data_IF_219102487975
#
_entry.id   IF_219102487975
#
_cell.length_a   1.000
_cell.length_b   1.000
_cell.length_c   1.000
_cell.angle_alpha   90.00
_cell.angle_beta   90.00
_cell.angle_gamma   90.00
#
_symmetry.space_group_name_H-M   'P 1'
#
loop_
_entity.id
_entity.type
_entity.pdbx_description
1 polymer ?
#
# COMPACT_ATOMS: atom_id res chain seq x y z
N UNK A 1 5.83 -20.91 4.56
CA UNK A 1 5.57 -20.99 3.18
C UNK A 1 5.18 -19.19 3.40
N UNK A 2 5.83 -18.37 2.64
CA UNK A 2 5.37 -16.87 1.82
C UNK A 2 4.01 -17.44 1.06
N UNK A 3 2.83 -16.79 1.01
CA UNK A 3 2.22 -16.36 -0.03
C UNK A 3 3.24 -15.72 -1.48
N UNK A 4 2.78 -16.41 -2.26
CA UNK A 4 3.14 -15.74 -3.76
C UNK A 4 2.20 -14.59 -3.76
N UNK A 5 3.03 -13.40 -4.33
CA UNK A 5 1.96 -11.97 -4.66
C UNK A 5 2.09 -12.33 -6.20
N UNK A 6 1.15 -12.17 -7.05
CA UNK A 6 0.65 -12.12 -8.68
C UNK A 6 0.24 -10.61 -8.66
N UNK A 7 0.96 -9.88 -9.65
CA UNK A 7 0.56 -8.58 -9.97
C UNK A 7 -0.45 -8.79 -11.30
N UNK A 8 -1.60 -7.99 -10.56
CA UNK A 8 -2.91 -7.83 -11.45
C UNK A 8 -3.11 -7.22 -12.84
N UNK A 9 -1.92 -6.54 -13.43
CA UNK A 9 -1.62 -5.43 -14.57
C UNK A 9 -0.90 -6.91 -15.63
N UNK A 10 0.62 -7.91 -15.39
CA UNK A 10 1.01 -8.21 -15.69
C UNK A 10 1.10 -9.62 -15.81
N UNK A 11 0.64 -10.21 -14.57
CA UNK A 11 0.61 -11.75 -14.85
C UNK A 11 1.84 -12.08 -13.88
N UNK A 12 2.88 -11.00 -13.36
CA UNK A 12 4.08 -11.43 -13.02
C UNK A 12 3.97 -12.26 -11.47
N UNK A 13 4.32 -13.19 -11.03
CA UNK A 13 4.25 -14.06 -9.79
C UNK A 13 5.65 -14.34 -9.13
N UNK A 14 5.66 -13.68 -7.82
CA UNK A 14 6.94 -14.05 -7.05
C UNK A 14 7.02 -13.95 -5.58
N UNK A 15 8.12 -14.14 -5.14
CA UNK A 15 7.91 -13.89 -3.77
C UNK A 15 8.12 -12.31 -2.69
N UNK A 16 7.31 -12.46 -2.00
CA UNK A 16 7.37 -10.75 -1.57
C UNK A 16 8.22 -10.09 -1.66
N UNK A 17 9.82 -10.68 -1.66
CA UNK A 17 11.12 -10.07 -1.59
C UNK A 17 11.66 -9.41 -3.08
N UNK A 18 10.34 -10.09 -3.69
CA UNK A 18 11.01 -9.96 -5.76
C UNK A 18 10.37 -8.55 -6.10
N UNK A 19 9.23 -7.94 -5.01
CA UNK A 19 8.79 -6.34 -4.94
C UNK A 19 8.82 -5.36 -4.08
N UNK A 20 9.07 -3.97 -4.43
CA UNK A 20 8.77 -2.89 -3.53
C UNK A 20 7.59 -2.86 -3.20
N UNK A 21 7.61 -2.12 -1.80
CA UNK A 21 6.60 -1.82 -0.90
C UNK A 21 6.96 -0.43 -0.42
N UNK A 22 6.19 0.27 -0.76
CA UNK A 22 5.98 2.11 -0.78
C UNK A 22 5.06 2.21 0.35
N UNK A 23 6.14 3.01 1.41
CA UNK A 23 4.99 3.38 2.91
C UNK A 23 4.85 5.13 2.91
N UNK A 24 3.35 5.54 2.40
CA UNK A 24 3.35 6.80 2.39
C UNK A 24 3.26 7.44 3.85
N UNK A 25 4.35 8.51 4.17
CA UNK A 25 3.72 9.01 5.80
C UNK A 25 3.68 10.51 5.25
N UNK A 26 2.38 10.85 6.24
CA UNK A 26 1.85 12.32 5.88
C UNK A 26 2.46 12.82 7.58
N UNK A 27 3.07 14.14 8.10
CA UNK A 27 3.54 15.00 9.18
C UNK A 27 2.76 16.16 9.06
N UNK A 28 1.39 16.19 9.80
CA UNK A 28 0.79 17.85 9.91
C UNK A 28 1.51 18.47 10.89
N UNK A 29 2.01 19.60 10.29
CA UNK A 29 2.66 20.79 11.50
C UNK A 29 1.52 21.74 11.91
N UNK A 30 1.40 22.01 13.20
CA UNK A 30 0.97 23.09 13.43
C UNK A 30 1.48 24.08 13.94
N UNK A 31 0.93 25.10 13.97
CA UNK A 31 1.22 26.73 14.91
C UNK A 31 1.91 26.83 15.76
N UNK A 32 2.29 25.82 16.51
CA UNK A 32 2.76 25.17 18.05
C UNK A 32 4.33 24.55 17.89
N UNK A 33 4.44 24.29 16.73
CA UNK A 33 5.67 23.47 16.21
C UNK A 33 5.42 21.69 16.94
N UNK A 34 4.23 21.48 17.19
CA UNK A 34 3.68 20.47 17.65
C UNK A 34 3.57 19.63 15.93
N UNK A 35 4.53 17.85 15.97
CA UNK A 35 3.77 17.18 15.02
C UNK A 35 2.70 16.28 14.85
N UNK A 36 1.63 16.54 14.73
CA UNK A 36 0.64 15.95 15.12
C UNK A 36 0.31 14.25 13.74
N UNK A 37 0.23 13.37 14.47
CA UNK A 37 0.11 12.05 13.71
C UNK A 37 -1.08 11.79 12.97
N UNK A 38 -0.85 11.48 11.57
CA UNK A 38 -1.92 11.43 10.92
C UNK A 38 -2.81 10.40 11.48
N UNK A 39 -4.42 10.07 11.76
CA UNK A 39 -5.12 8.63 12.06
C UNK A 39 -5.46 8.44 10.96
N UNK A 40 -5.46 8.95 9.53
CA UNK A 40 -5.48 8.00 8.61
C UNK A 40 -4.84 6.71 8.21
N UNK A 41 -5.23 5.44 8.17
CA UNK A 41 -4.88 4.42 7.43
C UNK A 41 -4.09 4.48 6.24
N UNK A 42 -3.33 4.35 5.94
CA UNK A 42 -2.17 4.48 4.55
C UNK A 42 -1.84 2.94 4.02
N UNK A 43 -2.32 1.89 3.40
CA UNK A 43 -1.87 0.72 3.07
C UNK A 43 -0.68 0.43 2.61
N UNK A 44 -0.02 -0.14 2.64
CA UNK A 44 1.33 -0.22 1.88
C UNK A 44 1.01 -0.67 -0.18
N UNK A 45 1.90 0.45 -0.70
CA UNK A 45 1.72 0.30 -2.28
C UNK A 45 2.72 -0.65 -2.10
N UNK A 46 2.54 -1.92 -3.36
CA UNK A 46 2.80 -2.53 -3.92
C UNK A 46 3.59 -2.43 -5.04
N UNK A 47 4.48 -2.46 -5.87
CA UNK A 47 5.35 -1.97 -6.61
C UNK A 47 5.81 -3.07 -7.83
N UNK A 48 5.01 -3.70 -9.20
CA UNK A 48 5.63 -4.79 -9.60
C UNK A 48 6.78 -4.60 -10.52
N UNK A 49 8.24 -5.32 -10.00
CA UNK A 49 9.30 -5.15 -10.60
C UNK A 49 9.59 -5.39 -12.15
N UNK A 50 8.80 -5.70 -12.34
CA UNK A 50 8.53 -6.35 -14.60
C UNK A 50 7.75 -4.73 -15.11
N UNK A 51 6.18 -4.37 -14.72
CA UNK A 51 5.88 -3.43 -15.20
C UNK A 51 5.41 -2.07 -14.98
N UNK A 52 6.07 -1.99 -13.18
CA UNK A 52 6.29 -1.13 -12.52
C UNK A 52 5.06 -0.11 -11.88
N UNK A 53 3.88 -1.02 -12.31
CA UNK A 53 2.56 -0.76 -11.97
C UNK A 53 2.37 -0.78 -10.46
N UNK A 54 1.90 0.03 -9.37
CA UNK A 54 1.77 -0.08 -8.08
C UNK A 54 -0.25 -0.49 -8.15
N UNK A 55 -0.11 -1.16 -7.18
CA UNK A 55 -1.49 -2.22 -6.79
C UNK A 55 -1.50 -2.38 -5.25
N UNK A 56 -2.60 -2.51 -4.74
CA UNK A 56 -2.74 -3.10 -3.02
C UNK A 56 -3.28 -4.27 -3.54
N UNK A 57 -2.51 -5.24 -2.17
CA UNK A 57 -2.48 -6.63 -2.44
C UNK A 57 -4.34 -6.82 -1.48
N UNK A 58 -4.74 -5.98 -0.74
CA UNK A 58 -6.52 -6.28 -0.34
C UNK A 58 -6.98 -4.04 -1.11
N UNK A 59 -7.94 -4.32 -1.01
CA UNK A 59 -8.88 -3.00 -1.28
C UNK A 59 -8.93 -2.28 -0.45
N UNK A 60 -8.04 -0.87 -0.48
CA UNK A 60 -8.12 -0.05 0.70
C UNK A 60 -9.16 0.26 1.15
N UNK A 61 -10.60 0.19 0.26
CA UNK A 61 -11.85 0.84 0.66
C UNK A 61 -12.90 0.15 0.67
N UNK A 62 -12.59 -1.33 0.97
CA UNK A 62 -13.53 -2.10 1.17
C UNK A 62 -14.05 -2.31 2.53
N UNK A 63 -13.40 -1.69 3.29
CA UNK A 63 -14.16 -1.19 4.55
C UNK A 63 -15.37 0.05 4.72
N UNK A 64 -15.47 0.86 3.43
CA UNK A 64 -16.19 1.85 3.47
C UNK A 64 -17.50 1.12 1.95
N UNK A 65 -17.30 -0.38 0.92
CA UNK A 65 -17.98 -0.74 0.81
C UNK A 65 -18.99 -1.71 1.13
N UNK A 66 -18.20 -2.70 2.40
CA UNK A 66 -19.13 -3.77 3.26
C UNK A 66 -20.05 -3.31 3.72
N UNK A 67 -20.28 -1.74 4.14
CA UNK A 67 -21.50 -1.43 4.92
C UNK A 67 -22.86 -1.31 4.18
N UNK A 68 -22.88 -1.95 3.11
CA UNK A 68 -24.31 -2.09 2.27
C UNK A 68 -25.19 -3.44 2.53
#
# INVERSE_FOLDING_TARGET
MSKKITCPYCGFTGEPKDFYFIYEVVLYTTNTNDVVREERERPPLVVCPKCKQGFFLESPYKKFYEKQ
#
